data_IF_434990150124
#
_entry.id   IF_434990150124
#
_cell.length_a   1.000
_cell.length_b   1.000
_cell.length_c   1.000
_cell.angle_alpha   90.00
_cell.angle_beta   90.00
_cell.angle_gamma   90.00
#
_symmetry.space_group_name_H-M   'P 1'
#
loop_
_entity.id
_entity.type
_entity.pdbx_description
1 polymer ?
#
# COMPACT_ATOMS: atom_id res chain seq x y z
N UNK A 1 -9.65 6.40 -29.49
CA UNK A 1 -9.30 6.41 -28.45
C UNK A 1 -7.57 6.32 -28.41
N UNK A 2 -6.52 7.20 -28.22
CA UNK A 2 -5.27 6.45 -28.14
C UNK A 2 -4.92 5.12 -26.92
N UNK A 3 -4.78 4.13 -27.22
CA UNK A 3 -4.15 3.40 -26.35
C UNK A 3 -2.91 3.62 -24.73
N UNK A 4 -2.33 4.73 -25.39
CA UNK A 4 -1.43 5.10 -24.79
C UNK A 4 -2.08 6.15 -23.30
N UNK A 5 -3.20 7.05 -23.29
CA UNK A 5 -3.66 7.93 -22.97
C UNK A 5 -5.02 6.93 -21.91
N UNK A 6 -5.34 5.42 -22.43
CA UNK A 6 -6.02 5.43 -21.89
C UNK A 6 -4.92 4.55 -20.27
N UNK A 7 -4.15 3.90 -21.11
CA UNK A 7 -3.31 3.10 -20.06
C UNK A 7 -2.34 3.86 -19.15
N UNK A 8 -2.07 5.35 -19.77
CA UNK A 8 -1.85 6.73 -18.67
C UNK A 8 -2.50 6.60 -17.43
N UNK A 9 -3.68 6.91 -17.75
CA UNK A 9 -5.10 7.19 -16.75
C UNK A 9 -5.24 6.11 -16.11
N UNK A 10 -5.51 4.65 -16.25
CA UNK A 10 -4.99 3.54 -15.80
C UNK A 10 -3.93 3.69 -14.63
N UNK A 11 -2.76 4.23 -14.89
CA UNK A 11 -1.65 4.33 -14.10
C UNK A 11 -2.35 5.38 -12.90
N UNK A 12 -2.19 6.15 -13.40
CA UNK A 12 -2.77 7.49 -12.56
C UNK A 12 -3.91 6.87 -11.72
N UNK A 13 -5.08 6.17 -11.96
CA UNK A 13 -5.83 5.96 -10.93
C UNK A 13 -5.85 5.10 -10.26
N UNK A 14 -5.19 4.15 -10.68
CA UNK A 14 -4.71 2.67 -9.51
C UNK A 14 -3.65 3.29 -8.27
N UNK A 15 -2.24 4.02 -9.16
CA UNK A 15 -1.84 4.67 -7.81
C UNK A 15 -2.52 5.69 -7.10
N UNK A 16 -2.93 6.31 -7.46
CA UNK A 16 -3.90 7.51 -6.32
C UNK A 16 -5.13 6.48 -5.46
N UNK A 17 -5.41 5.64 -6.22
CA UNK A 17 -6.18 4.62 -5.26
C UNK A 17 -5.27 4.22 -4.06
N UNK A 18 -4.11 3.68 -4.33
CA UNK A 18 -3.62 2.59 -3.63
C UNK A 18 -3.16 3.97 -2.45
N UNK A 19 -2.68 5.46 -2.82
CA UNK A 19 -2.37 6.37 -1.81
C UNK A 19 -3.21 6.38 -0.98
N UNK A 20 -4.26 6.91 -1.94
CA UNK A 20 -5.31 7.40 -0.69
C UNK A 20 -6.26 6.02 0.01
N UNK A 21 -6.14 4.85 -0.32
CA UNK A 21 -6.19 3.86 0.97
C UNK A 21 -5.53 4.16 1.95
N UNK A 22 -4.34 3.84 1.33
CA UNK A 22 -3.01 3.64 2.40
C UNK A 22 -2.96 5.06 3.16
N UNK A 23 -3.37 6.25 3.04
CA UNK A 23 -3.24 7.37 3.48
C UNK A 23 -4.58 7.52 4.62
N UNK A 24 -6.02 7.15 4.16
CA UNK A 24 -6.82 6.88 5.21
C UNK A 24 -6.90 6.01 5.80
N UNK A 25 -6.26 4.72 5.63
CA UNK A 25 -6.35 3.71 6.29
C UNK A 25 -5.24 3.97 7.71
N UNK A 26 -4.32 4.62 7.62
CA UNK A 26 -2.80 5.07 8.20
C UNK A 26 -3.44 6.29 9.20
N UNK A 27 -3.76 7.52 8.48
CA UNK A 27 -4.08 8.43 9.47
C UNK A 27 -5.74 8.43 9.65
N UNK A 28 -6.80 7.81 9.65
CA UNK A 28 -8.00 8.05 9.90
C UNK A 28 -8.91 7.26 10.33
N UNK A 29 -8.82 5.95 9.72
CA UNK A 29 -9.32 4.69 10.29
C UNK A 29 -8.91 4.45 11.26
N UNK A 30 -7.11 3.62 11.28
CA UNK A 30 -6.56 3.05 12.43
C UNK A 30 -6.40 3.45 13.54
N UNK A 31 -6.20 4.91 13.57
CA UNK A 31 -6.72 6.50 14.74
C UNK A 31 -8.15 6.15 15.25
N UNK A 32 -8.72 6.55 14.57
CA UNK A 32 -10.27 6.14 15.15
C UNK A 32 -10.55 5.37 15.59
N UNK A 33 -10.02 3.96 15.80
CA UNK A 33 -10.59 2.75 16.12
C UNK A 33 -10.10 2.42 16.98
N UNK A 34 -8.89 2.97 17.52
CA UNK A 34 -7.84 2.92 18.50
C UNK A 34 -8.12 4.09 19.76
N UNK A 35 -8.75 5.25 19.09
CA UNK A 35 -9.38 6.02 19.98
C UNK A 35 -10.36 5.50 20.55
N UNK A 36 -11.29 5.18 19.44
CA UNK A 36 -12.92 4.55 20.27
C UNK A 36 -13.62 3.16 20.89
N UNK A 37 -12.81 1.96 20.41
CA UNK A 37 -13.06 0.49 20.57
C UNK A 37 -12.08 0.42 22.00
N UNK A 38 -11.49 0.66 22.79
CA UNK A 38 -9.65 0.50 23.26
C UNK A 38 -8.86 -0.26 22.32
N UNK A 39 -7.86 -0.51 22.87
CA UNK A 39 -6.59 -1.21 22.14
C UNK A 39 -6.83 -2.81 21.80
N UNK A 40 -7.50 -3.64 22.49
CA UNK A 40 -7.62 -4.77 22.52
C UNK A 40 -8.58 -5.36 20.77
N UNK A 41 -10.19 -4.44 21.25
CA UNK A 41 -10.87 -4.13 20.13
C UNK A 41 -10.29 -3.97 19.04
N UNK A 42 -9.92 -2.13 19.02
CA UNK A 42 -9.29 -1.84 17.31
C UNK A 42 -8.37 -2.90 16.79
N UNK A 43 -7.48 -3.30 17.77
CA UNK A 43 -6.28 -4.29 17.33
C UNK A 43 -7.06 -5.37 16.56
N UNK A 44 -8.32 -6.27 17.13
CA UNK A 44 -8.83 -7.27 16.44
C UNK A 44 -9.19 -6.91 15.32
N UNK A 45 -9.93 -5.92 15.04
CA UNK A 45 -10.60 -5.59 13.45
C UNK A 45 -9.36 -5.11 12.63
N UNK A 46 -8.31 -4.15 13.21
CA UNK A 46 -7.20 -4.08 12.33
C UNK A 46 -6.73 -5.29 11.48
N UNK A 47 -6.38 -6.09 12.68
CA UNK A 47 -5.72 -7.36 12.32
C UNK A 47 -6.60 -8.11 11.21
N UNK A 48 -7.82 -8.20 11.38
CA UNK A 48 -8.61 -8.72 10.23
C UNK A 48 -8.54 -8.19 9.09
N UNK A 49 -8.31 -6.61 8.79
CA UNK A 49 -8.47 -6.25 7.85
C UNK A 49 -7.38 -5.72 6.78
N UNK A 50 -6.01 -5.93 7.63
CA UNK A 50 -4.48 -5.95 7.10
C UNK A 50 -4.31 -6.29 6.00
N UNK A 51 -5.17 -7.88 5.71
CA UNK A 51 -4.32 -8.85 4.85
C UNK A 51 -5.34 -8.36 3.57
N UNK A 52 -6.51 -7.72 3.84
CA UNK A 52 -7.38 -7.39 2.29
C UNK A 52 -7.20 -6.22 1.99
N UNK A 53 -6.71 -5.30 2.93
CA UNK A 53 -5.74 -3.85 2.98
C UNK A 53 -4.64 -4.05 1.93
N UNK A 54 -3.61 -5.18 2.15
CA UNK A 54 -2.31 -5.23 1.43
C UNK A 54 -2.88 -5.91 0.31
N UNK A 55 -3.60 -6.64 -0.07
CA UNK A 55 -4.13 -7.62 -1.04
C UNK A 55 -4.51 -6.09 -2.14
N UNK A 56 -5.60 -5.38 -1.66
CA UNK A 56 -6.19 -4.64 -2.90
C UNK A 56 -5.22 -3.27 -3.36
N UNK A 57 -4.04 -2.99 -2.17
CA UNK A 57 -3.32 -1.62 -2.70
C UNK A 57 -2.33 -3.14 -3.79
N UNK A 58 -1.68 -4.19 -3.45
CA UNK A 58 -0.62 -4.92 -4.53
C UNK A 58 -1.11 -5.43 -5.58
N UNK A 59 -2.86 -5.45 -5.68
CA UNK A 59 -3.44 -5.99 -7.05
C UNK A 59 -3.87 -4.38 -7.12
N UNK A 60 -3.92 -3.27 -7.40
CA UNK A 60 -3.82 -2.27 -7.70
C UNK A 60 -2.71 -1.55 -8.21
N UNK A 61 -1.18 -2.09 -7.29
CA UNK A 61 0.12 -1.43 -8.25
C UNK A 61 0.02 -2.73 -9.33
N UNK A 62 -0.33 -4.03 -9.11
CA UNK A 62 0.12 -4.99 -10.10
C UNK A 62 -0.20 -4.64 -11.70
N UNK A 63 -1.30 -4.17 -11.29
CA UNK A 63 -2.57 -3.70 -12.65
C UNK A 63 -2.10 -2.03 -13.34
N UNK A 64 -1.60 -1.83 -12.39
CA UNK A 64 -0.74 -0.43 -12.51
C UNK A 64 0.48 -0.92 -13.26
N UNK A 65 1.58 -1.87 -13.16
CA UNK A 65 2.24 -2.28 -13.72
C UNK A 65 2.21 -2.73 -14.95
N UNK A 66 1.19 -3.63 -15.24
CA UNK A 66 0.80 -4.01 -16.59
C UNK A 66 0.00 -3.04 -17.45
N UNK A 67 -0.43 -1.99 -17.04
CA UNK A 67 -0.91 -0.96 -17.61
C UNK A 67 0.65 -0.23 -18.14
N UNK A 68 1.52 -0.13 -18.06
CA UNK A 68 2.73 1.23 -17.77
C UNK A 68 3.74 0.67 -19.41
N UNK A 69 3.18 -0.92 -19.42
CA UNK A 69 3.93 -1.02 -20.93
C UNK A 69 2.96 -0.53 -21.82
N UNK A 70 1.92 0.17 -22.00
CA UNK A 70 1.28 0.83 -23.16
C UNK A 70 1.34 2.18 -22.90
N UNK A 71 1.55 2.72 -22.02
CA UNK A 71 1.77 3.92 -21.35
C UNK A 71 2.79 4.87 -22.00
N UNK A 72 3.72 4.24 -22.14
CA UNK A 72 5.06 4.79 -22.08
C UNK A 72 5.84 5.79 -21.49
N UNK A 73 5.76 5.30 -20.38
CA UNK A 73 6.25 6.29 -19.17
C UNK A 73 7.31 5.54 -18.78
N UNK A 74 8.32 6.94 -18.19
CA UNK A 74 9.24 7.13 -17.78
C UNK A 74 9.53 5.71 -16.62
N UNK A 75 11.23 5.12 -16.78
CA UNK A 75 11.81 4.34 -16.11
C UNK A 75 11.68 4.31 -14.79
N UNK A 76 11.66 5.74 -13.77
CA UNK A 76 11.38 5.83 -12.57
C UNK A 76 10.11 5.29 -12.30
N UNK A 77 9.16 5.34 -12.75
CA UNK A 77 8.08 4.94 -12.64
C UNK A 77 7.74 3.05 -12.42
N UNK A 78 8.35 2.93 -13.68
CA UNK A 78 8.67 1.32 -13.45
C UNK A 78 9.01 1.11 -12.18
N UNK A 79 10.30 1.63 -11.71
CA UNK A 79 11.12 1.53 -10.84
C UNK A 79 9.98 1.14 -8.90
N UNK A 80 9.29 2.72 -8.79
CA UNK A 80 8.08 3.02 -7.57
C UNK A 80 7.58 2.07 -7.77
N UNK A 81 6.76 1.36 -9.05
CA UNK A 81 5.73 0.31 -9.07
C UNK A 81 5.94 -0.86 -8.44
N UNK A 82 7.39 -1.47 -9.03
CA UNK A 82 8.33 -3.02 -8.30
C UNK A 82 8.34 -2.88 -7.21
N UNK A 83 8.76 -1.21 -6.22
CA UNK A 83 9.14 -1.64 -5.13
C UNK A 83 7.67 -1.42 -4.40
N UNK A 84 6.50 -0.41 -4.74
CA UNK A 84 5.34 -0.34 -3.92
C UNK A 84 4.99 -2.20 -3.88
N UNK A 85 4.94 -2.64 -5.30
CA UNK A 85 4.20 -4.48 -5.31
C UNK A 85 5.79 -5.23 -4.10
N UNK A 86 6.52 -5.09 -4.28
CA UNK A 86 7.47 -5.79 -3.69
C UNK A 86 7.12 -5.30 -1.96
N UNK A 87 7.04 -4.12 -1.36
CA UNK A 87 6.89 -3.76 -0.34
C UNK A 87 5.54 -4.69 0.36
N UNK A 88 4.02 -4.17 -0.05
CA UNK A 88 3.05 -4.81 -0.50
C UNK A 88 2.96 -6.56 -0.20
N UNK A 89 3.81 -6.97 -0.96
CA UNK A 89 3.87 -8.48 -0.83
C UNK A 89 4.42 -8.73 0.32
N UNK A 90 5.69 -8.62 0.70
CA UNK A 90 6.56 -9.08 1.87
C UNK A 90 5.43 -8.53 3.53
N UNK A 91 4.53 -7.17 3.06
CA UNK A 91 3.40 -7.21 4.12
C UNK A 91 2.54 -8.22 4.43
N UNK A 92 1.74 -8.57 3.24
CA UNK A 92 0.86 -9.18 3.07
C UNK A 92 1.25 -10.91 3.15
N UNK A 93 2.34 -11.41 2.82
CA UNK A 93 2.80 -12.32 3.06
C UNK A 93 3.60 -12.97 3.85
N UNK A 94 4.32 -12.35 4.36
CA UNK A 94 5.43 -12.36 5.62
C UNK A 94 5.18 -11.66 6.65
N UNK A 95 5.26 -10.28 6.62
CA UNK A 95 5.05 -9.38 7.88
C UNK A 95 3.61 -9.78 8.57
N UNK A 96 2.26 -9.53 8.04
CA UNK A 96 1.01 -9.85 8.88
C UNK A 96 1.01 -11.56 9.35
N UNK A 97 1.52 -12.54 8.47
CA UNK A 97 1.43 -13.92 9.59
C UNK A 97 2.20 -13.84 10.10
N UNK A 98 3.53 -13.52 9.94
CA UNK A 98 4.42 -13.60 11.53
C UNK A 98 3.92 -12.63 12.57
N UNK A 99 3.29 -11.05 12.28
CA UNK A 99 2.83 -10.79 13.48
C UNK A 99 1.71 -11.13 14.02
N UNK A 100 0.70 -11.82 13.44
CA UNK A 100 -0.35 -12.73 14.11
C UNK A 100 0.31 -14.19 15.13
N UNK A 101 1.10 -14.33 14.72
CA UNK A 101 1.69 -15.68 15.29
C UNK A 101 2.63 -15.42 16.58
N UNK A 102 3.16 -14.32 16.39
CA UNK A 102 3.98 -13.73 17.65
C UNK A 102 3.33 -12.38 18.53
N UNK A 103 2.16 -12.37 18.13
CA UNK A 103 1.04 -12.04 19.17
C UNK A 103 0.92 -12.51 20.46
N UNK A 104 1.09 -13.98 19.80
CA UNK A 104 0.46 -14.48 21.08
C UNK A 104 1.58 -15.06 21.66
N UNK A 105 2.81 -15.70 20.86
CA UNK A 105 4.01 -16.36 21.69
C UNK A 105 5.44 -15.27 21.73
N UNK A 106 5.47 -14.56 21.27
CA UNK A 106 6.05 -13.04 22.09
C UNK A 106 5.90 -11.58 21.23
N UNK A 107 5.45 -11.22 22.58
CA UNK A 107 4.84 -9.69 22.21
C UNK A 107 6.20 -8.76 22.07
N UNK A 108 7.28 -8.87 22.17
CA UNK A 108 8.37 -7.78 22.08
C UNK A 108 8.25 -8.11 20.19
N UNK A 109 8.72 -9.14 19.91
CA UNK A 109 8.72 -10.10 18.31
C UNK A 109 7.53 -8.76 17.70
N UNK A 110 6.29 -9.37 18.62
CA UNK A 110 4.95 -8.13 17.57
C UNK A 110 5.25 -7.01 17.48
N UNK A 111 5.62 -6.26 18.60
CA UNK A 111 5.95 -5.02 18.68
C UNK A 111 6.90 -4.58 17.94
N UNK A 112 7.89 -5.27 17.20
CA UNK A 112 8.91 -4.98 16.51
C UNK A 112 8.74 -5.16 14.91
N UNK A 113 7.71 -5.88 14.14
CA UNK A 113 7.05 -6.02 13.47
C UNK A 113 5.81 -5.33 13.61
N UNK A 114 5.12 -5.21 13.91
CA UNK A 114 4.56 -3.64 13.79
C UNK A 114 4.74 -2.59 13.56
N UNK A 115 5.91 -1.96 14.29
CA UNK A 115 7.14 -1.09 13.74
C UNK A 115 7.24 -1.12 12.67
N UNK A 116 8.12 -1.84 12.02
CA UNK A 116 8.18 -2.52 10.65
C UNK A 116 7.18 -2.06 9.29
N UNK A 117 6.48 -3.18 10.25
CA UNK A 117 4.70 -2.49 9.33
C UNK A 117 4.34 -1.98 8.74
N UNK A 118 4.15 -0.73 9.84
CA UNK A 118 3.96 0.90 9.46
C UNK A 118 5.04 1.67 8.80
N UNK A 119 6.70 1.73 9.43
CA UNK A 119 7.39 2.05 8.74
C UNK A 119 7.40 1.74 6.44
N UNK A 120 7.10 0.14 6.65
CA UNK A 120 7.09 0.18 5.41
C UNK A 120 5.90 0.57 4.90
N UNK A 121 4.71 0.91 5.13
CA UNK A 121 3.32 1.22 4.74
C UNK A 121 3.40 2.37 4.48
N UNK A 122 4.06 3.41 5.56
CA UNK A 122 4.55 5.00 4.85
C UNK A 122 5.15 4.82 3.84
N UNK A 123 6.17 4.51 3.53
CA UNK A 123 7.11 4.22 2.55
C UNK A 123 6.59 3.65 1.30
N UNK A 124 5.56 2.89 1.53
CA UNK A 124 4.28 2.87 0.33
C UNK A 124 3.05 3.73 -0.41
N UNK A 125 3.04 4.68 0.63
CA UNK A 125 2.20 5.90 0.77
C UNK A 125 3.37 6.67 -0.30
N UNK A 126 3.81 7.04 0.55
CA UNK A 126 5.37 8.14 0.04
C UNK A 126 5.80 7.74 -1.46
N UNK A 127 5.90 6.35 -1.80
CA UNK A 127 6.50 6.18 -3.73
C UNK A 127 4.95 6.35 -4.28
N UNK A 128 3.50 5.84 -3.52
CA UNK A 128 2.66 6.38 -4.55
C UNK A 128 1.74 7.72 -4.78
N UNK A 129 2.64 8.22 -4.25
CA UNK A 129 1.95 9.62 -3.52
C UNK A 129 3.33 10.42 -4.68
N UNK A 130 4.26 9.66 -4.60
CA UNK A 130 5.28 10.26 -5.54
C UNK A 130 5.20 9.85 -7.50
N UNK A 131 4.50 8.57 -7.52
CA UNK A 131 3.91 8.35 -8.97
C UNK A 131 3.01 9.57 -8.92
N UNK A 132 1.81 9.59 -8.72
CA UNK A 132 1.09 10.46 -8.77
C UNK A 132 1.17 11.89 -9.29
N UNK A 133 2.74 12.37 -8.25
CA UNK A 133 2.94 13.79 -8.64
C UNK A 133 3.81 13.79 -10.04
N UNK A 134 4.95 12.59 -9.95
CA UNK A 134 5.77 12.22 -11.42
C UNK A 134 4.25 12.43 -12.66
N UNK A 135 3.51 11.28 -12.64
CA UNK A 135 2.55 11.51 -13.68
C UNK A 135 1.25 12.47 -13.99
N UNK A 136 1.28 13.46 -12.74
CA UNK A 136 0.55 14.92 -13.32
C UNK A 136 1.47 15.82 -13.61
N UNK A 137 2.86 16.06 -13.26
CA UNK A 137 3.68 17.04 -13.42
C UNK A 137 4.76 16.82 -14.79
N UNK A 138 4.96 15.63 -15.37
CA UNK A 138 5.64 15.45 -16.60
C UNK A 138 4.19 14.23 -17.59
N UNK A 139 3.20 15.09 -17.87
CA UNK A 139 2.63 14.60 -18.65
C UNK A 139 3.01 14.31 -19.95
N UNK A 140 2.99 13.12 -20.48
CA UNK A 140 3.78 12.67 -21.59
C UNK A 140 3.06 12.99 -23.53
#
# INVERSE_FOLDING_TARGET
>A
MDLSLIAQKIVLSFTTATFSIGAFFSFVVAPTLFKTLGKEQAGKIVEKTLPLYFALCLGLDALSLLAVFKANVGFILILILILTITLNAVQLYVIIPESREKKRTDYQGFLKLHKISVTLNVAVILLNLTAVLYLIFKPF
#
